data_IF_788447616787
#
_entry.id   IF_788447616787
#
_cell.length_a   1.000
_cell.length_b   1.000
_cell.length_c   1.000
_cell.angle_alpha   90.00
_cell.angle_beta   90.00
_cell.angle_gamma   90.00
#
_symmetry.space_group_name_H-M   'P 1'
#
loop_
_entity.id
_entity.type
_entity.pdbx_description
1 polymer ?
#
# COMPACT_ATOMS: atom_id res chain seq x y z
N UNK A 1 21.96 15.08 23.83
CA UNK A 1 20.46 16.16 24.33
C UNK A 1 19.65 15.44 23.60
N UNK A 2 18.62 14.72 24.11
CA UNK A 2 17.37 13.69 23.15
C UNK A 2 16.39 14.83 22.98
N UNK A 3 16.66 15.60 22.90
CA UNK A 3 15.01 16.87 22.35
C UNK A 3 15.27 17.04 20.74
N UNK A 4 17.01 16.94 20.42
CA UNK A 4 16.83 17.05 18.65
C UNK A 4 16.22 15.96 18.00
N UNK A 5 16.65 14.67 18.69
CA UNK A 5 15.81 13.18 18.19
C UNK A 5 13.91 13.46 18.48
N UNK A 6 13.77 13.92 19.59
CA UNK A 6 12.54 14.05 19.80
C UNK A 6 11.99 15.24 18.68
N UNK A 7 12.66 16.48 18.04
CA UNK A 7 11.94 17.38 17.49
C UNK A 7 11.92 16.36 15.83
N UNK A 8 13.38 15.47 15.40
CA UNK A 8 12.97 15.36 14.16
C UNK A 8 11.64 14.24 13.77
N UNK A 9 11.73 13.39 15.01
CA UNK A 9 10.35 12.43 15.02
C UNK A 9 8.73 13.28 14.86
N UNK A 10 9.26 14.29 15.31
CA UNK A 10 7.76 15.17 15.08
C UNK A 10 8.05 15.65 13.35
N UNK A 11 9.09 16.31 13.23
CA UNK A 11 9.21 16.72 12.02
C UNK A 11 9.18 15.29 10.71
N UNK A 12 9.29 14.44 10.81
CA UNK A 12 9.11 12.67 10.41
C UNK A 12 7.38 12.47 10.03
N UNK A 13 7.13 12.73 11.30
CA UNK A 13 5.96 12.77 11.34
C UNK A 13 4.34 13.74 10.51
N UNK A 14 5.41 14.11 10.15
CA UNK A 14 4.71 15.59 9.28
C UNK A 14 4.05 16.48 10.25
N UNK A 15 3.85 16.56 11.30
CA UNK A 15 3.10 17.48 12.24
C UNK A 15 3.07 19.18 11.97
N UNK A 16 3.67 19.35 11.44
CA UNK A 16 4.45 20.67 10.61
C UNK A 16 3.00 20.96 9.55
N UNK A 17 2.89 19.64 8.60
CA UNK A 17 2.05 19.70 7.32
C UNK A 17 0.55 20.46 7.63
N UNK A 18 -0.30 20.93 7.44
CA UNK A 18 -1.40 20.72 7.51
C UNK A 18 -2.20 19.67 7.49
N UNK A 19 -2.34 19.04 8.28
CA UNK A 19 -3.23 17.68 8.18
C UNK A 19 -4.86 17.73 7.61
N UNK A 20 -5.15 17.07 6.73
CA UNK A 20 -6.23 17.34 6.10
C UNK A 20 -7.45 16.62 6.92
N UNK A 21 -8.10 17.58 6.86
CA UNK A 21 -9.44 17.42 7.50
C UNK A 21 -9.77 15.75 7.64
N UNK A 22 -10.91 15.30 8.90
CA UNK A 22 -11.39 14.47 8.61
C UNK A 22 -10.61 13.36 8.34
N UNK A 23 -9.23 13.42 9.03
CA UNK A 23 -8.39 11.71 9.47
C UNK A 23 -8.02 11.36 10.42
N UNK A 24 -7.65 10.17 10.34
CA UNK A 24 -6.93 9.10 11.83
C UNK A 24 -5.40 8.91 11.06
N UNK A 25 -4.44 8.67 12.28
CA UNK A 25 -3.30 7.67 12.06
C UNK A 25 -3.56 6.00 12.40
N UNK A 26 -2.95 5.31 11.25
CA UNK A 26 -3.30 4.13 11.46
C UNK A 26 -1.77 3.44 11.15
N UNK A 27 -1.39 2.08 11.75
CA UNK A 27 -0.18 1.55 11.19
C UNK A 27 -0.81 0.28 10.41
N UNK A 28 -0.71 0.56 9.02
CA UNK A 28 -1.08 -0.71 8.31
C UNK A 28 -0.35 -1.44 8.47
N UNK A 29 -0.49 -3.18 8.09
CA UNK A 29 0.52 -4.18 8.35
C UNK A 29 0.95 -4.47 6.96
N UNK A 30 -0.22 -3.82 6.09
CA UNK A 30 0.31 -4.38 4.26
C UNK A 30 -0.25 -3.37 3.50
N UNK A 31 0.77 -3.03 2.31
CA UNK A 31 0.46 -2.20 1.92
C UNK A 31 0.17 -2.30 0.56
N UNK A 32 -0.87 -2.14 -0.15
CA UNK A 32 -1.67 -2.72 -1.72
C UNK A 32 -1.07 -2.39 -2.85
N UNK A 33 -0.44 -2.05 -3.45
CA UNK A 33 -0.35 -1.13 -4.90
C UNK A 33 -1.70 -1.48 -6.11
N UNK A 34 -2.25 -0.34 -6.36
CA UNK A 34 -3.04 -0.94 -7.10
C UNK A 34 -2.46 -0.05 -8.65
N UNK A 35 -2.94 -0.45 -9.92
CA UNK A 35 -3.04 0.36 -11.20
C UNK A 35 -4.68 1.10 -11.01
N UNK A 36 -4.33 2.09 -11.98
CA UNK A 36 -5.77 3.35 -12.25
C UNK A 36 -6.84 1.71 -12.95
N UNK A 37 -6.86 1.08 -13.07
CA UNK A 37 -8.04 -0.11 -13.92
C UNK A 37 -8.59 -0.60 -12.43
N UNK A 38 -7.84 -0.39 -11.16
CA UNK A 38 -7.76 -1.80 -9.85
C UNK A 38 -7.32 -3.29 -10.20
N UNK A 39 -6.08 -3.26 -11.17
CA UNK A 39 -5.59 -4.28 -10.77
C UNK A 39 -4.15 -4.44 -10.08
N UNK A 40 -4.12 -5.66 -9.16
CA UNK A 40 -3.00 -5.83 -8.47
C UNK A 40 -1.86 -5.33 -8.65
N UNK A 41 -0.51 -4.81 -8.59
CA UNK A 41 0.62 -4.60 -9.22
C UNK A 41 1.59 -5.03 -8.27
N UNK A 42 1.33 -5.04 -6.60
CA UNK A 42 2.22 -6.02 -5.59
C UNK A 42 1.60 -5.23 -4.35
N UNK A 43 2.34 -6.15 -3.01
CA UNK A 43 1.92 -5.32 -1.98
C UNK A 43 3.64 -5.55 -1.03
N UNK A 44 3.69 -5.04 -0.36
CA UNK A 44 4.70 -5.09 1.30
C UNK A 44 4.27 -5.41 2.26
N UNK A 45 4.96 -5.67 3.12
CA UNK A 45 4.90 -5.30 4.77
C UNK A 45 4.92 -3.88 4.80
N UNK A 46 4.49 -3.17 6.02
CA UNK A 46 4.50 -1.71 6.50
C UNK A 46 4.90 -1.63 8.42
N UNK A 47 5.57 -1.03 8.20
CA UNK A 47 6.35 -0.70 9.69
C UNK A 47 5.82 1.13 9.84
N UNK A 48 5.77 1.82 9.12
CA UNK A 48 5.35 3.25 9.52
C UNK A 48 4.17 3.41 9.77
N UNK A 49 3.70 4.94 10.26
CA UNK A 49 1.99 5.19 10.45
C UNK A 49 2.01 6.39 9.20
N UNK A 50 0.46 5.84 8.79
CA UNK A 50 0.21 6.32 8.21
C UNK A 50 -1.51 7.08 8.37
N UNK A 51 -1.55 8.67 7.73
CA UNK A 51 -2.71 9.49 7.83
C UNK A 51 -3.64 9.35 6.70
N UNK A 52 -4.79 8.50 7.14
CA UNK A 52 -5.86 8.11 6.38
C UNK A 52 -7.25 8.92 6.65
N UNK A 53 -7.89 8.87 5.29
CA UNK A 53 -9.46 9.11 5.88
C UNK A 53 -10.53 8.80 6.69
N UNK A 54 -11.09 9.32 7.87
CA UNK A 54 -11.83 8.71 8.25
C UNK A 54 -13.66 9.51 8.50
N UNK A 55 -14.15 9.06 9.00
CA UNK A 55 -15.73 9.64 9.07
C UNK A 55 -15.89 9.38 10.73
N UNK A 56 -16.86 10.61 11.70
CA UNK A 56 -17.07 10.78 12.65
C UNK A 56 -17.42 9.75 13.44
N UNK A 57 -17.95 8.86 12.64
CA UNK A 57 -18.93 7.32 12.87
C UNK A 57 -17.26 6.56 13.03
N UNK A 58 -16.29 5.86 12.18
CA UNK A 58 -15.49 5.30 12.20
C UNK A 58 -14.39 5.60 13.02
N UNK A 59 -13.85 6.84 13.47
CA UNK A 59 -13.18 7.44 14.24
C UNK A 59 -13.37 7.05 15.89
N UNK A 60 -14.87 7.44 16.02
CA UNK A 60 -15.62 7.75 17.51
C UNK A 60 -15.88 5.86 17.33
N UNK A 61 -15.43 5.02 16.87
CA UNK A 61 -16.51 3.89 17.10
C UNK A 61 -15.34 2.42 18.37
N UNK A 62 -16.22 2.62 19.40
CA UNK A 62 -15.89 1.58 19.92
C UNK A 62 -16.06 0.07 20.01
N UNK A 63 -17.30 0.07 18.97
CA UNK A 63 -17.67 -1.34 18.72
C UNK A 63 -18.62 -1.25 17.06
N UNK A 64 -19.37 -2.24 16.77
CA UNK A 64 -20.09 -2.11 15.48
C UNK A 64 -19.56 -2.18 13.99
N UNK A 65 -20.25 -1.46 12.99
CA UNK A 65 -19.90 -1.57 11.78
C UNK A 65 -20.04 0.07 11.18
N UNK A 66 -18.86 0.65 11.13
CA UNK A 66 -18.67 2.06 10.21
C UNK A 66 -17.02 1.97 10.01
N UNK A 67 -17.18 1.68 8.53
CA UNK A 67 -15.67 1.47 7.87
C UNK A 67 -14.91 2.81 7.75
N UNK A 68 -14.14 2.67 7.92
CA UNK A 68 -12.66 4.11 7.50
C UNK A 68 -12.61 4.03 5.86
N UNK A 69 -13.48 5.25 4.97
CA UNK A 69 -13.15 5.42 3.34
C UNK A 69 -11.70 4.44 3.11
N UNK A 70 -11.62 4.26 1.72
CA UNK A 70 -10.70 3.62 1.04
C UNK A 70 -9.56 2.24 1.87
N UNK A 71 -9.21 2.62 3.11
CA UNK A 71 -8.64 1.91 3.45
C UNK A 71 -9.03 1.17 5.15
N UNK A 72 -9.01 0.01 5.14
CA UNK A 72 -9.28 -0.48 6.90
C UNK A 72 -8.89 -2.31 6.51
N UNK A 73 -8.64 -2.97 7.84
CA UNK A 73 -8.95 -3.74 8.36
C UNK A 73 -9.71 -4.87 7.59
N UNK A 74 -8.83 -5.94 7.00
CA UNK A 74 -9.36 -7.29 6.35
C UNK A 74 -10.95 -7.47 6.77
N UNK A 75 -11.53 -7.61 7.92
CA UNK A 75 -12.97 -7.69 7.77
C UNK A 75 -13.86 -7.16 7.22
N UNK A 76 -13.22 -5.46 6.75
CA UNK A 76 -14.39 -4.73 6.06
C UNK A 76 -13.84 -4.81 4.58
N UNK A 77 -12.45 -5.47 4.46
CA UNK A 77 -11.97 -5.50 2.73
C UNK A 77 -12.17 -6.83 2.00
N UNK A 78 -12.60 -8.32 2.96
CA UNK A 78 -12.54 -9.06 2.46
C UNK A 78 -13.88 -9.92 2.32
N UNK A 79 -14.63 -10.66 1.81
CA UNK A 79 -15.75 -11.11 1.64
C UNK A 79 -16.17 -12.92 2.35
N UNK A 80 -14.84 -13.07 1.76
CA UNK A 80 -14.31 -14.53 2.22
C UNK A 80 -14.24 -15.37 3.68
N UNK A 81 -15.13 -14.51 4.48
CA UNK A 81 -14.83 -14.95 6.17
C UNK A 81 -16.52 -15.61 6.38
N UNK A 82 -16.17 -16.36 6.55
CA UNK A 82 -17.60 -17.61 6.96
C UNK A 82 -18.07 -16.92 8.33
N UNK A 83 -18.10 -15.61 8.75
CA UNK A 83 -18.52 -15.10 9.83
C UNK A 83 -19.45 -13.74 9.50
N UNK A 84 -20.60 -13.68 9.74
CA UNK A 84 -21.75 -13.14 9.81
C UNK A 84 -21.41 -11.52 9.88
N UNK A 85 -20.70 -11.25 11.27
CA UNK A 85 -20.52 -9.64 11.10
C UNK A 85 -19.56 -8.92 10.40
N UNK A 86 -18.62 -10.35 9.60
CA UNK A 86 -17.46 -9.82 8.67
C UNK A 86 -18.03 -9.36 7.28
N UNK A 87 -19.16 -10.35 7.27
CA UNK A 87 -19.97 -10.03 6.20
C UNK A 87 -20.60 -8.76 5.97
N UNK A 88 -21.09 -8.67 7.19
CA UNK A 88 -22.16 -7.22 7.11
C UNK A 88 -21.12 -5.65 6.93
N UNK A 89 -19.87 -5.76 7.94
CA UNK A 89 -18.88 -5.56 7.56
C UNK A 89 -18.63 -4.78 6.07
N UNK A 90 -18.31 -5.95 5.24
CA UNK A 90 -17.56 -5.84 4.25
C UNK A 90 -18.90 -5.55 3.44
N UNK A 91 -19.74 -5.72 3.46
CA UNK A 91 -20.72 -5.13 2.40
C UNK A 91 -20.84 -3.59 2.93
N UNK A 92 -21.00 -3.31 4.02
CA UNK A 92 -21.25 -1.55 4.88
C UNK A 92 -20.03 -1.03 3.85
N UNK A 93 -18.73 -1.64 4.13
CA UNK A 93 -17.69 -0.68 3.54
C UNK A 93 -18.21 -0.63 1.98
N UNK A 94 -18.30 -1.72 1.20
CA UNK A 94 -18.54 -1.67 -0.40
C UNK A 94 -19.41 -0.76 -0.92
N UNK A 95 -20.60 -0.65 0.16
CA UNK A 95 -21.86 0.53 0.02
C UNK A 95 -21.44 1.98 0.12
N UNK A 96 -20.44 2.05 1.35
CA UNK A 96 -19.75 3.60 1.64
C UNK A 96 -19.00 4.08 0.47
N UNK A 97 -18.19 3.07 -0.01
CA UNK A 97 -17.33 3.44 -1.11
C UNK A 97 -18.23 3.29 -2.20
N UNK A 98 -18.69 2.91 -2.74
CA UNK A 98 -19.50 3.20 -3.79
C UNK A 98 -20.05 4.40 -3.69
N UNK A 99 -20.89 4.77 -2.74
CA UNK A 99 -21.60 6.20 -2.50
C UNK A 99 -20.30 7.25 -2.49
N UNK A 100 -19.49 7.32 -1.71
CA UNK A 100 -18.27 7.79 -2.03
C UNK A 100 -17.86 8.13 -3.42
N UNK A 101 -17.35 7.38 -4.19
CA UNK A 101 -17.41 7.10 -5.78
C UNK A 101 -18.54 7.76 -6.60
N UNK A 102 -19.01 7.79 -5.96
CA UNK A 102 -20.55 8.61 -6.95
C UNK A 102 -20.25 9.91 -6.72
N UNK A 103 -19.99 10.45 -5.73
CA UNK A 103 -20.05 11.73 -5.19
C UNK A 103 -18.65 12.33 -5.58
N UNK A 104 -17.82 11.51 -5.44
CA UNK A 104 -16.06 12.10 -5.89
C UNK A 104 -15.07 11.92 -6.63
N UNK A 105 -14.31 12.42 -7.49
CA UNK A 105 -13.65 12.55 -8.36
C UNK A 105 -12.52 11.47 -7.83
N UNK A 106 -12.48 10.40 -6.79
CA UNK A 106 -11.12 9.84 -6.51
C UNK A 106 -10.48 8.62 -7.24
N UNK A 107 -9.43 8.94 -8.00
CA UNK A 107 -9.12 7.80 -8.62
C UNK A 107 -8.86 6.20 -8.04
N UNK A 108 -7.94 6.72 -6.42
CA UNK A 108 -7.80 5.82 -5.62
C UNK A 108 -8.75 4.99 -5.25
N UNK A 109 -10.23 5.83 -4.77
CA UNK A 109 -11.09 5.11 -4.18
C UNK A 109 -12.00 4.38 -5.11
N UNK A 110 -11.79 4.88 -6.65
CA UNK A 110 -12.35 3.88 -7.41
C UNK A 110 -11.74 2.58 -8.63
N UNK A 111 -10.21 2.74 -7.81
CA UNK A 111 -9.05 1.95 -7.72
C UNK A 111 -9.18 0.47 -7.06
N UNK A 112 -9.40 1.25 -5.71
CA UNK A 112 -9.97 0.19 -4.59
C UNK A 112 -11.23 -0.23 -4.87
N UNK A 113 -12.10 0.06 -5.16
CA UNK A 113 -13.55 0.01 -5.20
C UNK A 113 -13.76 -1.28 -6.69
N UNK A 114 -12.76 -1.18 -7.78
CA UNK A 114 -12.94 -1.75 -8.65
C UNK A 114 -12.13 -3.17 -8.51
N UNK A 115 -11.20 -3.09 -7.62
CA UNK A 115 -10.09 -4.25 -7.18
C UNK A 115 -11.33 -5.12 -6.09
N UNK A 116 -11.43 -4.67 -5.21
CA UNK A 116 -12.38 -5.25 -3.47
C UNK A 116 -13.61 -6.07 -4.91
N UNK A 117 -14.19 -5.31 -5.34
CA UNK A 117 -15.58 -6.19 -6.65
C UNK A 117 -14.84 -6.98 -7.19
N UNK A 118 -13.28 -7.83 -7.52
CA UNK A 118 -13.14 -8.52 -8.14
C UNK A 118 -12.76 -9.94 -7.02
N UNK A 119 -12.99 -9.88 -5.55
CA UNK A 119 -12.48 -10.71 -3.99
C UNK A 119 -11.48 -11.21 -4.45
N UNK A 120 -9.96 -10.86 -5.00
CA UNK A 120 -9.16 -11.76 -5.19
C UNK A 120 -7.76 -11.01 -3.85
N UNK A 121 -8.19 -9.75 -2.95
CA UNK A 121 -7.39 -9.32 -2.08
C UNK A 121 -6.68 -10.61 -0.98
N UNK A 122 -7.36 -11.43 -0.32
CA UNK A 122 -7.01 -12.12 0.16
C UNK A 122 -6.15 -13.37 -0.78
N UNK A 123 -6.24 -13.58 -1.70
CA UNK A 123 -5.36 -14.41 -2.84
C UNK A 123 -4.01 -13.48 -2.78
N UNK A 124 -4.35 -12.22 -3.38
CA UNK A 124 -2.92 -11.63 -3.88
C UNK A 124 -1.81 -11.36 -2.74
N UNK A 125 -2.26 -11.10 -1.16
CA UNK A 125 -1.75 -11.30 -0.11
C UNK A 125 -1.15 -12.17 0.62
N UNK A 126 -1.98 -13.68 0.48
CA UNK A 126 -1.74 -14.47 1.27
C UNK A 126 -0.63 -14.82 2.18
N UNK A 127 0.79 -15.09 1.48
CA UNK A 127 1.74 -14.97 1.87
C UNK A 127 2.29 -13.75 2.92
N UNK A 128 1.80 -12.48 2.39
CA UNK A 128 2.70 -11.50 3.84
C UNK A 128 0.82 -11.50 5.04
N UNK A 129 -0.17 -12.19 4.63
CA UNK A 129 -0.46 -12.29 5.66
C UNK A 129 -0.16 -13.06 7.16
N UNK A 130 0.43 -14.43 6.42
CA UNK A 130 0.93 -15.55 6.94
C UNK A 130 2.28 -14.63 7.97
N UNK A 131 2.71 -13.40 7.79
CA UNK A 131 4.12 -12.56 8.22
C UNK A 131 3.27 -11.93 9.10
N UNK A 132 2.03 -11.57 9.06
CA UNK A 132 1.58 -10.77 10.41
C UNK A 132 0.97 -11.02 11.36
N UNK A 133 1.62 -11.15 12.81
CA UNK A 133 1.07 -11.53 14.40
C UNK A 133 0.03 -11.27 14.69
N UNK A 134 -0.88 -11.07 13.82
CA UNK A 134 -2.15 -10.88 14.25
C UNK A 134 -3.89 -11.98 13.73
N UNK A 135 -4.88 -11.67 14.18
CA UNK A 135 -5.85 -12.53 13.37
C UNK A 135 -6.27 -11.98 12.54
N UNK A 136 -6.15 -12.66 10.92
CA UNK A 136 -6.08 -12.15 9.42
C UNK A 136 -7.35 -11.05 9.37
N UNK A 137 -8.41 -11.43 9.86
CA UNK A 137 -9.45 -10.36 9.64
C UNK A 137 -9.55 -8.96 10.39
N UNK A 138 -8.47 -8.50 11.29
CA UNK A 138 -7.99 -7.56 12.04
C UNK A 138 -6.54 -6.81 11.33
N UNK A 139 -5.54 -7.48 10.39
CA UNK A 139 -4.60 -7.05 9.55
C UNK A 139 -5.41 -5.94 9.29
N UNK A 140 -4.87 -4.66 9.38
CA UNK A 140 -4.89 -3.14 8.71
C UNK A 140 -4.41 -3.13 6.77
N UNK A 141 -5.19 -2.91 6.37
CA UNK A 141 -4.39 -2.54 4.79
C UNK A 141 -4.73 -1.50 4.05
N UNK A 142 -3.63 -0.77 3.34
CA UNK A 142 -3.79 0.83 2.60
C UNK A 142 -3.34 -0.16 1.69
N UNK A 143 -4.17 0.63 0.77
CA UNK A 143 -3.85 1.11 -0.78
C UNK A 143 -3.10 2.42 -1.31
N UNK A 144 -2.68 1.91 -2.48
CA UNK A 144 -1.91 2.95 -3.39
C UNK A 144 -2.04 2.60 -4.53
N UNK A 145 -1.98 3.83 -5.70
CA UNK A 145 -2.22 3.86 -6.87
C UNK A 145 -0.73 4.03 -7.67
N UNK A 146 -0.82 3.49 -8.87
CA UNK A 146 0.19 3.98 -9.38
C UNK A 146 -0.17 4.43 -10.94
N UNK A 147 -0.19 5.56 -11.50
CA UNK A 147 -1.00 5.68 -12.97
C UNK A 147 0.25 4.38 -13.75
N UNK A 148 -0.09 3.93 -15.28
CA UNK A 148 0.08 3.13 -16.04
C UNK A 148 1.44 3.88 -17.13
N UNK A 149 1.68 5.48 -17.05
CA UNK A 149 2.41 6.13 -17.14
C UNK A 149 3.63 5.79 -16.16
N UNK A 150 3.40 6.45 -15.20
CA UNK A 150 4.42 6.32 -13.51
C UNK A 150 5.18 4.44 -13.85
N UNK A 151 4.77 3.72 -13.64
CA UNK A 151 4.14 2.55 -13.89
C UNK A 151 5.42 1.94 -14.84
N UNK A 152 5.08 2.62 -16.37
CA UNK A 152 6.09 2.76 -17.93
C UNK A 152 7.47 3.02 -17.20
N UNK A 153 7.34 4.26 -16.90
CA UNK A 153 8.64 5.38 -16.47
C UNK A 153 9.34 4.40 -15.18
N UNK A 154 8.93 3.97 -14.30
CA UNK A 154 10.03 3.16 -13.46
C UNK A 154 10.36 1.88 -14.22
N UNK A 155 9.45 1.24 -14.79
CA UNK A 155 9.89 -0.24 -15.60
C UNK A 155 11.46 0.47 -16.96
N UNK A 156 10.90 1.04 -16.89
CA UNK A 156 11.84 1.68 -18.51
C UNK A 156 13.26 2.28 -17.45
N UNK A 157 13.07 3.11 -16.69
CA UNK A 157 14.38 3.53 -15.78
C UNK A 157 15.13 2.16 -14.99
N UNK A 158 14.64 1.02 -14.57
CA UNK A 158 15.12 0.07 -14.16
C UNK A 158 15.97 -0.89 -14.77
N UNK A 159 15.28 -0.92 -16.30
CA UNK A 159 15.76 -1.77 -17.53
C UNK A 159 17.18 -0.85 -17.25
N UNK A 160 17.47 0.43 -17.67
CA UNK A 160 18.57 1.05 -18.24
C UNK A 160 19.85 0.74 -16.84
N UNK A 161 18.95 0.92 -15.86
CA UNK A 161 19.94 0.76 -14.30
C UNK A 161 20.65 -0.86 -14.44
N UNK A 162 19.69 -2.11 -15.45
CA UNK A 162 20.18 -3.40 -15.58
C UNK A 162 21.38 -3.44 -16.64
N UNK A 163 20.90 -2.73 -17.45
CA UNK A 163 21.60 -2.39 -18.94
C UNK A 163 22.88 -1.42 -18.37
N UNK A 164 23.02 -0.48 -17.47
CA UNK A 164 23.98 -0.22 -17.12
C UNK A 164 25.46 -1.09 -16.46
N UNK A 165 24.79 -1.37 -15.50
CA UNK A 165 25.33 -2.34 -14.42
C UNK A 165 25.59 -3.45 -14.84
N UNK A 166 25.03 -3.91 -16.18
CA UNK A 166 25.73 -4.99 -17.21
C UNK A 166 27.04 -4.52 -18.02
N UNK A 167 26.85 -3.43 -18.32
CA UNK A 167 28.10 -2.87 -19.03
C UNK A 167 29.11 -2.99 -18.21
N UNK A 168 28.89 -2.27 -16.65
CA UNK A 168 30.19 -1.87 -16.42
C UNK A 168 31.00 -3.37 -15.31
N UNK A 169 30.39 -4.26 -15.68
CA UNK A 169 30.78 -5.55 -15.23
C UNK A 169 31.71 -5.78 -16.06
N UNK A 170 31.23 -6.18 -17.60
CA UNK A 170 32.36 -6.69 -19.15
C UNK A 170 33.08 -5.57 -19.07
N UNK A 171 33.62 -4.32 -18.36
CA UNK A 171 34.78 -2.99 -18.83
C UNK A 171 35.56 -3.79 -17.56
N UNK A 172 35.09 -4.90 -16.28
CA UNK A 172 36.42 -4.88 -15.59
C UNK A 172 37.54 -6.23 -15.89
N UNK A 173 36.62 -6.94 -16.90
CA UNK A 173 37.38 -8.31 -17.12
C UNK A 173 38.61 -7.85 -18.35
N UNK A 174 38.51 -6.68 -19.40
CA UNK A 174 38.93 -6.31 -19.92
C UNK A 174 40.86 -6.42 -20.07
N UNK A 175 41.25 -6.67 -18.86
CA UNK A 175 42.71 -5.84 -18.55
C UNK A 175 43.11 -7.05 -17.79
N UNK A 176 43.38 -8.18 -18.58
CA UNK A 176 44.63 -9.52 -18.30
C UNK A 176 44.82 -9.69 -19.63
N UNK A 177 45.62 -9.34 -20.49
CA UNK A 177 46.79 -9.93 -21.45
C UNK A 177 47.78 -8.94 -22.22
N UNK A 178 48.72 -8.44 -21.90
CA UNK A 178 50.03 -8.83 -23.19
C UNK A 178 51.57 -8.32 -22.48
N UNK A 179 52.55 -9.55 -22.72
CA UNK A 179 53.31 -9.93 -22.12
C UNK A 179 53.97 -11.19 -22.08
N UNK A 180 53.75 -11.79 -23.22
CA UNK A 180 54.51 -12.70 -23.43
C UNK A 180 55.21 -12.31 -24.35
N UNK A 181 56.87 -12.25 -24.26
CA UNK A 181 58.10 -13.13 -25.31
C UNK A 181 59.05 -13.98 -23.96
N UNK A 182 59.25 -15.16 -25.31
CA UNK A 182 60.07 -16.05 -24.74
C UNK A 182 61.16 -15.56 -25.79
N UNK A 183 62.13 -15.26 -25.60
CA UNK A 183 63.70 -15.84 -25.81
C UNK A 183 65.03 -15.12 -25.10
#
# INVERSE_FOLDING_TARGET
MYWKEILQAYEDMGVEDIIPIAHTRVKPNIKVLLDESGNFVGAMLNQDRFTIPCTIESESRTSGCAPHPIHDNMQYLCNEYDDQKCKEKHESYMKQLKEYIEEVDDELAKSVYRFLEKGLLRDCIKDLLKKVNLPEEKVMVCFAMVSREALTRVLSRKKNIKRIACTHCSRETGKISSGATIT
#
